data_IF_776369314443
#
_entry.id   IF_776369314443
#
_cell.length_a   1.000
_cell.length_b   1.000
_cell.length_c   1.000
_cell.angle_alpha   90.00
_cell.angle_beta   90.00
_cell.angle_gamma   90.00
#
_symmetry.space_group_name_H-M   'P 1'
#
loop_
_entity.id
_entity.type
_entity.pdbx_description
1 polymer ?
#
# COMPACT_ATOMS: atom_id res chain seq x y z
N UNK A 1 -1.47 2.25 11.92
CA UNK A 1 -0.29 1.24 12.50
C UNK A 1 -0.48 1.32 14.02
N UNK A 2 -0.63 2.33 14.85
CA UNK A 2 -0.79 2.21 16.00
C UNK A 2 -2.05 1.36 16.63
N UNK A 3 -3.14 2.09 16.10
CA UNK A 3 -4.34 1.05 16.19
C UNK A 3 -4.74 -0.22 16.58
N UNK A 4 -3.79 -0.61 14.58
CA UNK A 4 -4.11 -1.84 14.41
C UNK A 4 -3.02 -2.50 15.34
N UNK A 5 -1.76 -1.76 16.01
CA UNK A 5 -1.19 -2.56 16.86
C UNK A 5 -1.36 -3.04 18.56
N UNK A 6 -2.69 -2.08 18.39
CA UNK A 6 -3.21 -2.52 19.78
C UNK A 6 -4.41 -3.34 19.81
N UNK A 7 -5.03 -3.58 18.59
CA UNK A 7 -5.97 -4.45 18.35
C UNK A 7 -5.19 -6.20 18.19
N UNK A 8 -3.92 -5.81 17.61
CA UNK A 8 -3.63 -7.12 17.34
C UNK A 8 -2.78 -7.71 18.34
N UNK A 9 -2.01 -6.44 19.39
CA UNK A 9 -1.81 -7.30 20.65
C UNK A 9 -2.88 -7.75 21.84
N UNK A 10 -3.92 -6.94 21.53
CA UNK A 10 -4.86 -7.14 22.16
C UNK A 10 -5.90 -8.86 21.58
N UNK A 11 -6.09 -8.60 20.97
CA UNK A 11 -6.79 -10.16 19.94
C UNK A 11 -5.95 -10.63 18.73
N UNK A 12 -4.46 -11.08 18.85
CA UNK A 12 -4.04 -11.61 17.86
C UNK A 12 -4.86 -12.95 16.83
N UNK A 13 -4.88 -12.05 15.75
CA UNK A 13 -5.69 -13.05 14.82
C UNK A 13 -5.82 -13.34 13.39
N UNK A 14 -5.50 -13.83 12.66
CA UNK A 14 -4.92 -14.13 11.39
C UNK A 14 -5.85 -13.15 9.82
N UNK A 15 -6.90 -13.47 10.81
CA UNK A 15 -8.30 -12.36 9.61
C UNK A 15 -8.22 -10.76 9.59
N UNK A 16 -6.72 -10.43 10.77
CA UNK A 16 -6.58 -9.17 11.23
C UNK A 16 -8.42 -8.17 11.12
N UNK A 17 -8.20 -7.05 10.48
CA UNK A 17 -8.79 -5.76 10.61
C UNK A 17 -10.10 -5.87 9.96
N UNK A 18 -10.38 -7.57 8.73
CA UNK A 18 -11.44 -7.64 8.36
C UNK A 18 -12.38 -8.42 9.84
N UNK A 19 -11.61 -9.11 10.46
CA UNK A 19 -12.44 -10.08 11.41
C UNK A 19 -12.54 -8.69 13.18
N UNK A 20 -11.69 -7.59 12.58
CA UNK A 20 -11.77 -6.78 13.68
C UNK A 20 -13.12 -6.13 13.30
N UNK A 21 -13.41 -5.62 11.85
CA UNK A 21 -14.25 -4.65 11.51
C UNK A 21 -15.84 -5.68 11.97
N UNK A 22 -15.30 -6.82 11.35
CA UNK A 22 -16.88 -8.37 12.30
C UNK A 22 -17.29 -7.57 13.23
N UNK A 23 -16.26 -7.99 14.10
CA UNK A 23 -16.71 -8.04 15.53
C UNK A 23 -16.99 -7.08 16.29
N UNK A 24 -16.66 -5.50 16.04
CA UNK A 24 -16.24 -4.37 16.46
C UNK A 24 -17.59 -3.07 15.52
N UNK A 25 -17.42 -3.80 14.26
CA UNK A 25 -18.10 -2.93 13.62
C UNK A 25 -19.81 -3.38 12.98
N UNK A 26 -19.46 -4.46 12.36
CA UNK A 26 -20.36 -5.05 11.83
C UNK A 26 -20.18 -6.27 11.23
N UNK A 27 -20.72 -7.27 10.67
CA UNK A 27 -20.68 -8.78 9.97
C UNK A 27 -20.81 -7.66 8.33
N UNK A 28 -21.68 -7.19 7.74
CA UNK A 28 -21.89 -6.54 6.77
C UNK A 28 -20.28 -5.73 5.95
N UNK A 29 -20.52 -4.70 7.29
CA UNK A 29 -19.40 -3.63 7.07
C UNK A 29 -17.85 -4.11 6.92
N UNK A 30 -17.80 -5.41 7.37
CA UNK A 30 -16.37 -6.46 6.99
C UNK A 30 -16.53 -6.87 5.80
N UNK A 31 -17.28 -7.34 5.43
CA UNK A 31 -17.56 -7.80 4.34
C UNK A 31 -17.36 -7.00 2.77
N UNK A 32 -17.72 -5.61 3.28
CA UNK A 32 -17.39 -4.86 2.35
C UNK A 32 -15.65 -4.32 2.17
N UNK A 33 -15.65 -4.12 3.64
CA UNK A 33 -13.89 -3.73 4.12
C UNK A 33 -12.88 -5.05 3.34
N UNK A 34 -13.21 -5.80 3.39
CA UNK A 34 -12.33 -7.31 2.84
C UNK A 34 -12.13 -7.69 0.82
N UNK A 35 -13.21 -7.02 0.98
CA UNK A 35 -13.68 -6.49 -0.61
C UNK A 35 -12.72 -5.48 -1.31
N UNK A 36 -12.74 -4.36 -0.53
CA UNK A 36 -11.85 -3.57 -0.82
C UNK A 36 -10.57 -3.53 -0.63
N UNK A 37 -10.03 -4.26 0.58
CA UNK A 37 -8.59 -4.54 1.04
C UNK A 37 -8.13 -5.56 -0.29
N UNK A 38 -9.50 -6.13 -1.13
CA UNK A 38 -8.57 -7.58 -2.12
C UNK A 38 -8.41 -6.02 -3.59
N UNK A 39 -9.16 -5.63 -3.69
CA UNK A 39 -9.30 -4.28 -4.70
C UNK A 39 -7.95 -3.42 -4.60
N UNK A 40 -7.80 -3.30 -3.80
CA UNK A 40 -6.52 -2.46 -3.00
C UNK A 40 -5.26 -3.17 -4.20
N UNK A 41 -5.07 -4.06 -3.84
CA UNK A 41 -3.99 -5.23 -4.27
C UNK A 41 -3.88 -5.70 -5.52
N UNK A 42 -5.32 -5.73 -6.20
CA UNK A 42 -5.34 -6.07 -7.19
C UNK A 42 -4.99 -4.97 -8.13
N UNK A 43 -5.56 -3.72 -7.81
CA UNK A 43 -5.36 -2.32 -8.98
C UNK A 43 -3.73 -2.05 -8.69
N UNK A 44 -3.23 -1.78 -7.48
CA UNK A 44 -1.78 -1.69 -6.91
C UNK A 44 -0.69 -2.23 -7.78
N UNK A 45 -1.36 -3.13 -7.80
CA UNK A 45 -0.14 -4.47 -8.27
C UNK A 45 -0.16 -4.03 -9.78
N UNK A 46 -1.04 -4.05 -10.72
CA UNK A 46 -0.88 -3.53 -11.79
C UNK A 46 -0.15 -2.46 -12.44
N UNK A 47 -0.30 -1.53 -11.09
CA UNK A 47 0.69 0.11 -11.50
C UNK A 47 2.12 -0.21 -11.32
N UNK A 48 2.55 -1.19 -10.16
CA UNK A 48 4.06 -1.08 -10.18
C UNK A 48 4.35 -2.07 -11.04
N UNK A 49 3.57 -2.84 -11.65
CA UNK A 49 4.33 -3.65 -13.36
C UNK A 49 4.49 -2.50 -14.43
N UNK A 50 3.58 -1.33 -14.35
CA UNK A 50 3.45 -0.19 -15.52
C UNK A 50 4.61 0.82 -15.27
N UNK A 51 4.96 1.31 -13.90
CA UNK A 51 6.02 1.20 -12.86
C UNK A 51 7.17 1.00 -13.41
N UNK A 52 7.25 -0.66 -13.66
CA UNK A 52 8.62 -1.46 -13.82
C UNK A 52 8.81 -0.93 -15.14
N UNK A 53 7.59 -1.08 -15.93
CA UNK A 53 8.02 -0.97 -17.62
C UNK A 53 8.36 0.63 -17.92
N UNK A 54 8.34 1.65 -17.04
CA UNK A 54 8.38 2.93 -17.27
C UNK A 54 10.17 2.77 -17.18
N UNK A 55 10.36 2.20 -15.84
CA UNK A 55 11.95 1.92 -15.89
C UNK A 55 12.52 1.38 -16.75
N UNK A 56 12.46 0.20 -16.82
CA UNK A 56 12.61 -0.50 -18.30
C UNK A 56 12.45 0.25 -19.61
N UNK A 57 11.72 0.84 -20.03
CA UNK A 57 11.75 1.51 -20.81
C UNK A 57 12.99 2.74 -21.22
N UNK A 58 13.40 3.49 -20.00
CA UNK A 58 13.85 3.71 -20.01
C UNK A 58 15.73 3.30 -20.15
N UNK A 59 16.06 1.93 -19.99
CA UNK A 59 17.50 1.15 -19.91
C UNK A 59 16.97 0.74 -21.29
N UNK A 60 16.26 0.04 -22.14
CA UNK A 60 15.79 -0.03 -23.74
C UNK A 60 15.02 0.60 -24.38
N UNK A 61 14.80 1.37 -24.73
CA UNK A 61 13.81 2.35 -25.51
C UNK A 61 13.11 1.74 -26.63
N UNK A 62 13.49 1.23 -27.39
CA UNK A 62 13.48 0.27 -28.32
C UNK A 62 11.86 -0.57 -27.80
N UNK A 63 12.17 -1.15 -26.43
CA UNK A 63 10.98 -1.71 -26.37
C UNK A 63 9.96 -0.80 -25.46
N UNK A 64 8.43 -0.68 -26.16
CA UNK A 64 7.46 -0.26 -25.53
C UNK A 64 7.10 -0.85 -23.92
N UNK A 65 6.80 0.36 -22.54
CA UNK A 65 6.49 -0.12 -21.63
C UNK A 65 5.43 -0.92 -21.92
N UNK A 66 4.61 -1.07 -22.52
CA UNK A 66 3.53 -2.35 -22.62
C UNK A 66 4.11 -3.42 -22.62
N UNK A 67 5.52 -3.93 -23.23
CA UNK A 67 5.60 -5.69 -23.08
C UNK A 67 6.57 -5.75 -21.97
N UNK A 68 7.23 -3.95 -21.58
CA UNK A 68 7.96 -4.51 -20.11
C UNK A 68 6.93 -5.07 -18.89
N UNK A 69 5.89 -4.11 -19.00
CA UNK A 69 4.72 -4.01 -18.16
C UNK A 69 3.87 -6.00 -17.94
N UNK A 70 3.68 -6.02 -19.37
CA UNK A 70 3.50 -8.11 -19.49
C UNK A 70 4.43 -8.70 -18.60
N UNK A 71 6.16 -8.44 -19.19
CA UNK A 71 6.92 -9.53 -18.69
C UNK A 71 7.03 -8.97 -17.45
N UNK A 72 7.00 -8.21 -16.56
CA UNK A 72 6.81 -7.82 -14.63
C UNK A 72 5.75 -8.80 -14.44
N UNK A 73 4.77 -8.65 -15.17
CA UNK A 73 2.94 -9.42 -15.04
C UNK A 73 3.60 -10.64 -14.67
N UNK A 74 3.90 -11.58 -15.96
CA UNK A 74 4.41 -13.38 -16.07
C UNK A 74 5.57 -13.44 -14.55
N UNK A 75 6.35 -12.62 -14.59
CA UNK A 75 7.66 -12.42 -13.28
C UNK A 75 6.70 -13.14 -12.20
N UNK A 76 5.77 -11.84 -11.87
CA UNK A 76 4.79 -11.70 -10.18
C UNK A 76 3.85 -12.20 -10.47
N UNK A 77 3.56 -13.19 -11.49
CA UNK A 77 2.33 -14.21 -11.66
C UNK A 77 3.16 -15.83 -11.54
N UNK A 78 4.08 -16.47 -11.92
CA UNK A 78 4.91 -17.38 -11.29
C UNK A 78 5.59 -17.33 -10.50
N UNK A 79 6.12 -16.34 -9.75
CA UNK A 79 6.70 -15.79 -8.08
C UNK A 79 5.09 -16.58 -7.11
N UNK A 80 4.08 -15.70 -7.59
CA UNK A 80 3.41 -15.97 -6.74
C UNK A 80 2.48 -17.80 -7.19
N UNK A 81 2.61 -18.03 -8.05
CA UNK A 81 2.26 -19.30 -8.21
C UNK A 81 3.04 -20.71 -8.09
N UNK A 82 4.09 -20.38 -8.04
CA UNK A 82 5.37 -21.12 -7.58
C UNK A 82 5.35 -20.91 -6.12
N UNK A 83 4.50 -22.05 -5.42
CA UNK A 83 4.75 -22.20 -3.89
C UNK A 83 5.57 -21.90 -3.32
N UNK A 84 6.26 -20.93 -3.19
CA UNK A 84 8.06 -20.95 -2.55
C UNK A 84 8.27 -20.92 -1.45
N UNK A 85 8.74 -21.79 -0.15
CA UNK A 85 8.64 -21.77 1.10
C UNK A 85 9.85 -20.79 1.56
N UNK A 86 9.93 -20.29 0.48
CA UNK A 86 10.99 -19.09 0.53
C UNK A 86 10.78 -17.78 0.82
N UNK A 87 9.74 -17.36 0.27
CA UNK A 87 8.86 -16.00 0.71
C UNK A 87 9.72 -15.14 1.51
N UNK A 88 10.34 -15.64 2.98
CA UNK A 88 10.38 -14.52 4.32
C UNK A 88 12.16 -14.45 3.67
N UNK A 89 12.86 -15.69 3.00
CA UNK A 89 14.24 -15.51 2.89
C UNK A 89 14.37 -14.49 1.22
N UNK A 90 13.50 -14.40 0.53
CA UNK A 90 13.69 -13.68 -0.60
C UNK A 90 13.11 -12.12 -0.07
N UNK A 91 12.20 -11.90 0.76
CA UNK A 91 11.89 -10.35 1.06
C UNK A 91 12.96 -10.13 1.63
N UNK A 92 13.74 -10.86 2.50
CA UNK A 92 15.05 -10.58 3.33
C UNK A 92 16.10 -9.94 2.71
N UNK A 93 16.25 -10.34 1.84
CA UNK A 93 17.29 -10.37 0.52
C UNK A 93 16.74 -9.24 -0.22
N UNK A 94 15.85 -8.52 -0.57
CA UNK A 94 15.15 -7.51 -2.03
C UNK A 94 15.59 -6.52 -0.91
N UNK A 95 14.97 -6.54 0.39
CA UNK A 95 14.82 -5.56 1.34
C UNK A 95 16.02 -5.23 1.50
N UNK A 96 17.28 -6.23 1.58
CA UNK A 96 19.00 -5.64 1.82
C UNK A 96 19.52 -4.66 0.94
N UNK A 97 18.87 -4.95 -0.13
CA UNK A 97 19.16 -4.38 -1.89
C UNK A 97 18.42 -2.88 -1.54
N UNK A 98 17.70 -2.66 -1.24
CA UNK A 98 17.17 -1.18 -1.47
C UNK A 98 17.53 -0.85 -0.39
N UNK A 99 17.95 -1.33 0.68
CA UNK A 99 18.67 -0.47 1.89
C UNK A 99 19.79 0.17 1.21
N UNK A 100 20.74 -0.37 0.91
CA UNK A 100 21.84 -0.18 0.76
C UNK A 100 21.55 1.02 -0.56
N UNK A 101 20.81 1.05 -1.25
CA UNK A 101 20.78 1.31 -3.01
C UNK A 101 20.43 2.76 -2.15
N UNK A 102 19.43 3.58 -0.89
CA UNK A 102 19.08 4.55 -0.41
C UNK A 102 19.98 4.91 0.05
N UNK A 103 21.30 3.67 0.99
CA UNK A 103 22.26 5.04 1.55
C UNK A 103 23.06 4.94 0.42
N UNK A 104 23.27 4.65 -0.49
CA UNK A 104 24.73 4.92 -1.68
C UNK A 104 23.79 6.39 -2.15
N UNK A 105 22.47 6.71 -2.25
CA UNK A 105 21.65 7.73 -2.94
C UNK A 105 22.31 9.08 -2.14
N UNK A 106 21.84 8.63 -1.03
CA UNK A 106 21.95 9.32 1.02
C UNK A 106 23.37 10.31 0.68
N UNK A 107 24.54 9.44 0.48
CA UNK A 107 25.77 9.24 0.30
C UNK A 107 26.19 10.45 -1.02
N UNK A 108 25.85 9.81 -2.43
CA UNK A 108 26.01 11.02 -3.04
C UNK A 108 25.06 12.56 -3.08
N UNK A 109 23.92 12.19 -2.81
CA UNK A 109 23.31 13.70 -2.61
C UNK A 109 24.00 14.19 -1.87
N UNK A 110 24.30 14.16 -0.59
CA UNK A 110 24.81 14.82 0.51
C UNK A 110 26.61 15.40 -0.15
N UNK A 111 26.99 14.43 -1.20
CA UNK A 111 28.40 15.29 -2.14
C UNK A 111 28.04 15.98 -2.99
N UNK A 112 26.72 15.94 -3.74
CA UNK A 112 26.39 16.83 -4.78
C UNK A 112 25.95 18.17 -4.09
N UNK A 113 25.52 17.93 -3.00
CA UNK A 113 24.85 19.22 -1.84
C UNK A 113 25.93 20.12 -1.75
N UNK A 114 27.19 19.07 -1.18
CA UNK A 114 28.65 19.94 -0.45
C UNK A 114 29.40 20.82 -1.84
N UNK A 115 28.88 20.34 -3.10
CA UNK A 115 29.69 20.38 -4.46
C UNK A 115 30.92 20.11 -4.79
N UNK A 116 30.93 18.40 -4.14
CA UNK A 116 32.07 17.90 -4.24
C UNK A 116 31.87 16.74 -5.54
N UNK A 117 30.70 16.85 -6.10
CA UNK A 117 30.50 16.22 -7.11
C UNK A 117 29.42 17.22 -8.27
N UNK A 118 29.79 17.40 -9.26
CA UNK A 118 29.29 18.08 -10.66
C UNK A 118 29.78 19.29 -10.81
N UNK A 119 29.48 20.38 -11.31
CA UNK A 119 30.09 21.40 -11.73
C UNK A 119 29.53 23.14 -11.35
N UNK A 120 28.22 22.55 -10.22
CA UNK A 120 27.09 23.46 -9.39
C UNK A 120 27.99 24.25 -8.50
N UNK A 121 28.83 23.33 -7.81
CA UNK A 121 29.32 23.68 -6.70
C UNK A 121 28.34 23.54 -5.40
N UNK A 122 28.59 24.32 -4.10
CA UNK A 122 27.91 24.10 -2.99
C UNK A 122 26.12 24.56 -3.07
N UNK A 123 25.49 24.28 -3.09
CA UNK A 123 23.82 24.26 -3.46
C UNK A 123 23.63 25.01 -2.98
N UNK A 124 23.69 24.45 -1.69
CA UNK A 124 22.94 25.18 -0.68
C UNK A 124 21.31 24.74 -0.47
N UNK A 125 20.36 26.13 -0.77
CA UNK A 125 19.14 25.87 -0.35
C UNK A 125 18.41 26.61 -1.82
N UNK A 126 19.29 26.48 -2.64
CA UNK A 126 19.18 27.67 -4.37
C UNK A 126 17.86 26.47 -5.08
N UNK A 127 18.22 25.13 -4.69
CA UNK A 127 17.67 24.07 -5.50
C UNK A 127 15.95 24.12 -5.05
N UNK A 128 15.49 24.27 -3.39
CA UNK A 128 14.69 24.27 -2.64
C UNK A 128 13.90 25.50 -2.15
N UNK A 129 14.61 26.66 -2.74
CA UNK A 129 13.68 27.92 -1.95
C UNK A 129 13.72 28.75 -3.67
N UNK A 130 14.71 28.43 -4.53
CA UNK A 130 14.25 28.95 -5.67
C UNK A 130 12.64 28.58 -6.53
N UNK A 131 12.44 29.26 -7.30
CA UNK A 131 11.25 28.75 -8.06
C UNK A 131 10.29 28.48 -7.28
N UNK A 132 9.70 29.93 -6.18
CA UNK A 132 8.53 30.00 -5.78
C UNK A 132 9.06 29.64 -3.99
N UNK A 133 9.49 29.37 -3.74
CA UNK A 133 9.83 28.89 -2.21
C UNK A 133 9.64 27.65 -1.56
N UNK A 134 9.33 27.15 -0.87
CA UNK A 134 8.96 25.92 -0.18
C UNK A 134 7.97 25.45 -0.19
N UNK A 135 6.71 26.08 -0.98
CA UNK A 135 5.20 25.84 -1.39
C UNK A 135 5.17 26.78 -2.28
N UNK A 136 5.61 26.30 -3.38
CA UNK A 136 5.24 27.18 -5.16
C UNK A 136 3.83 27.02 -5.13
N UNK A 137 3.32 25.70 -5.33
CA UNK A 137 1.96 25.41 -5.30
C UNK A 137 1.11 26.03 -4.66
N UNK A 138 1.69 26.94 -3.21
CA UNK A 138 0.72 26.60 -1.96
C UNK A 138 0.65 25.86 -0.57
N UNK A 139 0.37 26.28 0.12
CA UNK A 139 0.35 25.35 1.56
C UNK A 139 -1.01 24.18 1.05
N UNK A 140 -2.13 24.50 0.62
CA UNK A 140 -3.00 23.59 -0.13
C UNK A 140 -2.69 22.18 -0.90
N UNK A 141 -1.53 22.55 -1.54
CA UNK A 141 -1.01 21.50 -2.05
C UNK A 141 -0.68 20.95 -1.92
N UNK A 142 0.28 21.17 -0.69
CA UNK A 142 0.78 19.48 0.39
C UNK A 142 -0.37 18.71 0.77
N UNK A 143 -2.05 19.36 1.29
CA UNK A 143 -2.49 18.39 1.87
C UNK A 143 -3.82 17.45 0.43
N UNK A 144 -3.42 17.71 -0.88
CA UNK A 144 -4.43 17.87 -1.48
C UNK A 144 -3.59 16.58 -2.80
N UNK A 145 -1.86 16.82 -2.58
CA UNK A 145 -0.90 15.49 -3.09
C UNK A 145 -0.74 14.65 -1.72
N UNK A 146 -1.09 14.74 -0.51
CA UNK A 146 -1.05 13.67 0.52
C UNK A 146 -1.52 12.81 0.38
N UNK A 147 -3.18 12.86 -0.41
CA UNK A 147 -4.03 11.85 -0.32
C UNK A 147 -3.27 10.83 -1.41
N UNK A 148 -2.76 11.22 -2.61
CA UNK A 148 -2.39 10.16 -3.93
C UNK A 148 -0.77 9.56 -2.63
N UNK A 149 -0.19 10.44 -1.99
CA UNK A 149 0.88 10.38 -1.52
C UNK A 149 0.57 8.51 -0.88
N UNK A 150 -0.28 9.34 -0.01
CA UNK A 150 -0.31 7.82 1.18
C UNK A 150 -0.73 6.49 0.50
N UNK A 151 -1.01 6.14 -0.36
CA UNK A 151 -1.31 4.88 -1.17
C UNK A 151 0.30 4.31 -1.25
N UNK A 152 1.50 5.00 -1.25
CA UNK A 152 2.97 4.25 -1.10
C UNK A 152 3.16 3.79 0.68
N UNK A 153 2.12 3.97 1.35
CA UNK A 153 2.12 3.63 2.81
C UNK A 153 1.17 2.27 3.05
N UNK A 154 0.96 2.08 1.93
CA UNK A 154 -0.22 0.79 2.38
C UNK A 154 0.85 -0.71 2.17
N UNK A 155 0.15 -1.58 2.70
CA UNK A 155 1.49 -2.67 3.22
C UNK A 155 1.90 -2.50 4.63
N UNK A 156 1.96 -1.31 5.10
CA UNK A 156 1.95 -1.58 6.77
C UNK A 156 0.91 -2.44 7.61
N UNK A 157 -0.06 -2.68 7.22
CA UNK A 157 -1.14 -3.15 7.71
C UNK A 157 -1.01 -4.58 7.65
N UNK A 158 0.05 -5.26 6.70
CA UNK A 158 -0.11 -6.82 6.92
C UNK A 158 0.91 -7.38 7.99
N UNK A 159 1.75 -6.25 8.78
CA UNK A 159 1.41 -7.04 9.93
C UNK A 159 0.44 -7.34 10.97
N UNK A 160 -0.50 -6.83 10.67
CA UNK A 160 -1.60 -7.20 11.37
C UNK A 160 -2.16 -8.83 10.90
N UNK A 161 -2.27 -9.04 9.71
CA UNK A 161 -2.47 -10.54 9.43
C UNK A 161 -1.31 -11.05 9.32
N UNK A 162 -0.23 -10.89 10.01
CA UNK A 162 1.06 -11.39 9.99
C UNK A 162 0.51 -11.65 11.49
N UNK A 163 0.39 -11.19 12.64
CA UNK A 163 -0.35 -11.18 13.97
C UNK A 163 -0.33 -12.66 14.38
N UNK A 164 -1.26 -12.62 13.83
CA UNK A 164 -2.31 -14.24 14.21
C UNK A 164 -1.20 -15.58 14.27
N UNK A 165 -0.04 -15.14 13.41
CA UNK A 165 0.95 -16.34 13.19
C UNK A 165 2.03 -15.84 14.27
N UNK A 166 2.43 -15.28 14.90
CA UNK A 166 3.36 -14.56 15.56
C UNK A 166 3.79 -15.03 17.02
N UNK A 167 4.65 -16.05 17.55
CA UNK A 167 4.88 -16.66 19.12
C UNK A 167 4.22 -15.58 20.10
N UNK A 168 4.86 -14.33 19.49
CA UNK A 168 4.40 -13.43 21.36
C UNK A 168 4.34 -11.95 20.28
N UNK A 169 3.17 -11.85 20.36
CA UNK A 169 2.28 -11.11 19.47
C UNK A 169 2.83 -9.37 20.36
N UNK A 170 2.27 -9.51 21.28
CA UNK A 170 2.77 -8.56 22.57
C UNK A 170 4.25 -7.95 22.39
N UNK A 171 5.44 -8.71 22.46
CA UNK A 171 6.74 -8.42 22.02
C UNK A 171 7.19 -7.64 20.62
N UNK A 172 6.36 -8.72 19.71
CA UNK A 172 6.93 -8.80 18.40
C UNK A 172 6.12 -7.29 17.61
N UNK A 173 4.93 -7.33 17.56
CA UNK A 173 3.99 -6.14 16.88
C UNK A 173 4.66 -4.67 17.61
N UNK A 174 4.48 -4.77 18.53
CA UNK A 174 5.27 -3.16 18.81
C UNK A 174 7.15 -3.16 18.73
N UNK A 175 7.26 -3.89 18.39
CA UNK A 175 8.85 -3.90 17.69
C UNK A 175 9.19 -3.77 16.42
N UNK A 176 7.69 -4.29 15.63
CA UNK A 176 7.81 -4.43 14.25
C UNK A 176 7.32 -2.71 13.98
N UNK A 177 6.23 -2.43 14.86
CA UNK A 177 5.89 -1.11 14.66
C UNK A 177 6.70 0.28 14.70
N UNK A 178 7.69 -0.16 15.78
CA UNK A 178 8.67 1.40 15.92
C UNK A 178 9.93 1.20 14.81
N UNK A 179 10.01 -0.70 14.34
CA UNK A 179 11.10 -0.82 13.47
C UNK A 179 10.60 0.05 11.69
N UNK A 180 8.90 -0.05 11.30
CA UNK A 180 8.15 0.62 10.44
C UNK A 180 8.64 2.20 10.59
N UNK A 181 8.32 2.47 11.64
CA UNK A 181 8.25 4.26 12.07
C UNK A 181 9.69 4.93 11.58
N UNK A 182 10.49 4.30 12.12
CA UNK A 182 11.92 4.40 11.66
C UNK A 182 12.49 4.49 9.99
N UNK A 183 11.64 3.24 9.75
CA UNK A 183 12.05 3.02 7.91
C UNK A 183 11.38 3.98 7.35
N UNK A 184 10.62 4.36 7.51
CA UNK A 184 9.64 5.35 7.55
C UNK A 184 10.64 6.87 7.41
N UNK A 185 11.15 7.36 7.96
CA UNK A 185 11.85 8.76 8.17
C UNK A 185 13.24 7.99 7.69
N UNK A 186 13.61 7.07 7.89
CA UNK A 186 15.05 6.69 7.37
C UNK A 186 15.18 6.62 5.76
N UNK A 187 14.10 5.85 5.35
CA UNK A 187 14.06 5.46 4.24
C UNK A 187 13.12 6.16 3.42
N UNK A 188 12.07 6.97 3.70
CA UNK A 188 11.52 7.68 3.01
C UNK A 188 11.67 9.40 2.83
N UNK A 189 11.97 9.68 4.05
CA UNK A 189 11.68 11.47 4.15
C UNK A 189 13.33 11.70 3.84
N UNK A 190 14.14 10.97 4.40
CA UNK A 190 15.59 11.41 4.22
C UNK A 190 16.17 11.64 2.95
N UNK A 191 15.63 10.20 1.79
CA UNK A 191 16.10 10.51 0.60
C UNK A 191 14.92 11.24 -0.54
N UNK A 192 14.33 11.51 -0.01
CA UNK A 192 13.20 12.33 -0.90
C UNK A 192 13.30 13.72 -0.37
N UNK A 193 13.56 14.10 0.83
CA UNK A 193 13.90 15.35 1.48
C UNK A 193 15.33 15.84 0.19
N UNK A 194 16.84 14.86 0.14
CA UNK A 194 17.45 14.97 -0.93
C UNK A 194 17.42 15.00 -2.09
N UNK A 195 16.44 14.51 -2.74
CA UNK A 195 15.84 14.67 -4.08
C UNK A 195 15.41 15.65 -4.42
N UNK A 196 14.50 16.40 -3.56
CA UNK A 196 14.12 17.94 -3.86
C UNK A 196 14.95 19.19 -3.45
N UNK A 197 16.39 18.19 -2.88
CA UNK A 197 17.31 19.43 -2.42
C UNK A 197 18.38 19.61 -3.75
N UNK A 198 18.25 18.30 -4.43
CA UNK A 198 19.01 18.50 -5.58
C UNK A 198 18.53 18.43 -6.79
N UNK A 199 17.39 18.56 -7.40
CA UNK A 199 16.61 18.17 -8.36
C UNK A 199 15.10 19.12 -8.23
N UNK A 200 15.32 19.78 -9.04
CA UNK A 200 14.37 21.30 -9.21
C UNK A 200 12.92 19.97 -9.57
N UNK A 201 11.93 20.86 -9.20
CA UNK A 201 10.55 20.39 -9.16
C UNK A 201 9.97 20.08 -10.35
N UNK A 202 10.23 21.39 -10.93
CA UNK A 202 9.43 21.33 -12.49
C UNK A 202 10.32 20.52 -13.29
N UNK A 203 11.20 19.72 -13.41
CA UNK A 203 11.58 18.92 -14.12
C UNK A 203 11.47 17.11 -14.02
N UNK A 204 10.56 16.99 -12.76
CA UNK A 204 10.18 15.96 -12.28
C UNK A 204 8.92 15.37 -13.62
N UNK A 205 9.35 14.05 -14.08
CA UNK A 205 7.76 13.96 -15.00
C UNK A 205 7.68 12.31 -14.85
N UNK A 206 6.84 11.68 -15.16
CA UNK A 206 6.26 10.63 -14.61
C UNK A 206 6.79 9.29 -15.89
N UNK A 207 7.75 9.84 -16.76
CA UNK A 207 8.41 9.28 -17.98
C UNK A 207 9.47 8.22 -17.51
N UNK A 208 9.88 8.62 -16.49
CA UNK A 208 11.30 8.23 -15.91
C UNK A 208 11.57 8.17 -14.23
N UNK A 209 12.24 7.17 -13.61
CA UNK A 209 12.33 7.23 -12.25
C UNK A 209 13.41 8.64 -11.70
N UNK A 210 12.56 9.69 -10.96
CA UNK A 210 13.23 10.84 -10.38
C UNK A 210 14.43 10.60 -9.66
N UNK A 211 14.60 9.64 -8.97
CA UNK A 211 16.29 9.51 -8.42
C UNK A 211 17.10 9.32 -9.52
N UNK A 212 16.96 8.77 -10.48
CA UNK A 212 17.66 8.19 -12.05
C UNK A 212 18.35 9.74 -12.61
N UNK A 213 17.07 10.59 -12.54
CA UNK A 213 16.75 11.67 -13.52
C UNK A 213 17.89 12.49 -12.81
N UNK A 214 17.73 12.78 -11.60
CA UNK A 214 18.51 13.63 -10.06
C UNK A 214 19.89 13.10 -10.63
N UNK A 215 20.41 12.14 -10.65
CA UNK A 215 21.53 11.44 -10.12
C UNK A 215 22.15 12.06 -11.62
N UNK A 216 21.58 11.82 -12.97
CA UNK A 216 21.76 11.64 -14.45
C UNK A 216 22.50 13.60 -14.44
N UNK A 217 21.31 14.27 -14.00
CA UNK A 217 21.59 15.87 -13.95
C UNK A 217 22.97 16.37 -13.57
N UNK A 218 24.00 15.52 -12.65
CA UNK A 218 25.33 15.45 -11.89
C UNK A 218 25.86 14.75 -12.59
N UNK A 219 26.02 14.14 -13.86
CA UNK A 219 27.03 13.31 -14.42
C UNK A 219 27.09 11.60 -14.10
N UNK A 220 26.36 11.60 -12.90
CA UNK A 220 26.29 10.03 -12.27
C UNK A 220 25.32 9.33 -13.07
N UNK A 221 24.52 8.72 -14.44
CA UNK A 221 24.17 8.08 -14.99
C UNK A 221 23.85 6.31 -14.41
N UNK A 222 25.29 6.14 -14.42
CA UNK A 222 25.48 5.10 -13.65
C UNK A 222 24.83 4.49 -12.54
N UNK A 223 25.13 5.45 -11.77
CA UNK A 223 24.26 5.30 -10.10
C UNK A 223 23.01 5.42 -10.38
N UNK A 224 22.46 6.35 -11.47
CA UNK A 224 21.07 6.24 -11.80
C UNK A 224 20.44 4.79 -12.38
N UNK A 225 21.10 4.48 -12.76
CA UNK A 225 20.82 2.91 -13.95
C UNK A 225 21.02 2.14 -12.19
N UNK A 226 21.59 2.07 -11.61
CA UNK A 226 21.56 1.28 -10.64
C UNK A 226 20.40 1.53 -9.70
N UNK A 227 20.08 2.55 -9.38
CA UNK A 227 18.81 2.80 -8.73
C UNK A 227 17.39 2.74 -9.42
N UNK A 228 17.55 3.18 -10.48
CA UNK A 228 16.35 2.26 -11.57
C UNK A 228 16.46 0.75 -11.31
N UNK A 229 17.75 0.02 -10.75
CA UNK A 229 17.22 -1.13 -11.18
C UNK A 229 16.68 -1.81 -9.88
N UNK A 230 17.26 -0.99 -8.83
CA UNK A 230 16.94 -1.19 -7.27
C UNK A 230 15.53 -1.02 -7.27
N UNK A 231 14.93 -0.10 -7.61
CA UNK A 231 13.56 -0.28 -8.06
C UNK A 231 13.01 -1.11 -8.43
N UNK A 232 12.83 -1.49 -9.53
CA UNK A 232 12.38 -2.59 -10.08
C UNK A 232 12.64 -4.16 -9.47
N UNK A 233 13.42 -4.37 -8.34
CA UNK A 233 13.25 -5.35 -7.11
C UNK A 233 12.55 -5.32 -6.40
N UNK A 234 12.29 -3.27 -5.45
CA UNK A 234 11.55 -3.32 -4.78
C UNK A 234 10.23 -3.31 -5.63
N UNK A 235 9.78 -2.97 -6.56
CA UNK A 235 8.25 -3.46 -7.22
C UNK A 235 7.98 -4.61 -7.36
N UNK A 236 8.55 -5.94 -7.57
CA UNK A 236 8.88 -6.89 -7.52
C UNK A 236 8.42 -7.94 -6.14
N UNK A 237 8.77 -6.91 -5.28
CA UNK A 237 8.58 -7.31 -3.74
C UNK A 237 7.32 -6.72 -2.96
N UNK A 238 6.94 -5.66 -3.45
CA UNK A 238 5.73 -4.97 -2.97
C UNK A 238 4.67 -5.43 -3.90
N UNK A 239 4.87 -5.87 -5.07
CA UNK A 239 3.75 -6.69 -5.71
C UNK A 239 3.76 -8.23 -5.19
N UNK A 240 4.80 -9.06 -4.81
CA UNK A 240 4.24 -9.95 -3.81
C UNK A 240 4.00 -9.86 -2.51
N UNK A 241 4.16 -9.01 -2.05
CA UNK A 241 3.67 -8.57 -0.40
C UNK A 241 2.12 -8.31 -0.81
N UNK A 242 1.66 -7.55 -1.86
CA UNK A 242 0.03 -7.37 -1.40
C UNK A 242 -0.30 -8.78 -2.23
N UNK A 243 -0.12 -9.30 -2.91
CA UNK A 243 -0.71 -10.47 -3.61
C UNK A 243 -0.97 -11.49 -2.54
N UNK A 244 -0.02 -11.69 -1.60
CA UNK A 244 -0.10 -12.50 -0.65
C UNK A 244 -1.13 -12.03 0.67
N UNK A 245 -1.14 -10.80 0.82
CA UNK A 245 -2.64 -10.09 1.73
C UNK A 245 -3.75 -9.97 0.99
N UNK A 246 -3.53 -10.02 -0.63
CA UNK A 246 -4.62 -10.20 -1.20
C UNK A 246 -5.24 -11.40 -0.89
N UNK A 247 -4.95 -12.50 -1.34
CA UNK A 247 -4.72 -14.13 -1.32
C UNK A 247 -6.04 -14.49 -0.06
N UNK A 248 -4.77 -14.20 0.87
CA UNK A 248 -5.33 -14.03 2.40
C UNK A 248 -6.42 -13.40 2.96
N UNK A 249 -6.49 -12.12 2.59
CA UNK A 249 -7.66 -11.48 2.78
C UNK A 249 -9.33 -11.96 2.34
N UNK A 250 -8.97 -12.47 1.08
CA UNK A 250 -10.16 -13.04 0.17
C UNK A 250 -10.77 -14.58 0.90
N UNK A 251 -9.42 -15.47 1.35
CA UNK A 251 -9.55 -16.77 1.66
C UNK A 251 -10.39 -16.46 3.47
N UNK A 252 -10.22 -15.01 4.12
CA UNK A 252 -10.44 -15.16 5.30
C UNK A 252 -12.19 -14.83 4.71
N UNK A 253 -12.54 -14.22 4.35
CA UNK A 253 -13.64 -13.81 3.65
C UNK A 253 -14.56 -14.71 3.07
N UNK A 254 -14.01 -15.82 2.60
CA UNK A 254 -14.85 -17.40 2.44
C UNK A 254 -15.22 -17.73 3.37
N UNK A 255 -13.85 -18.04 4.53
CA UNK A 255 -14.10 -18.69 5.80
C UNK A 255 -15.37 -18.23 6.77
N UNK A 256 -15.55 -16.91 6.25
CA UNK A 256 -17.17 -16.05 7.00
C UNK A 256 -18.13 -16.46 6.13
N UNK A 257 -18.04 -16.93 5.14
CA UNK A 257 -19.17 -16.66 4.31
C UNK A 257 -19.91 -16.12 3.40
N UNK A 258 -18.36 -14.78 3.39
CA UNK A 258 -18.86 -13.55 2.82
C UNK A 258 -17.94 -13.41 1.46
N UNK A 259 -17.49 -14.52 0.54
CA UNK A 259 -17.19 -14.82 -0.34
C UNK A 259 -17.22 -16.42 -0.87
N UNK A 260 -16.76 -16.51 -2.03
CA UNK A 260 -17.38 -17.99 -2.66
C UNK A 260 -17.12 -18.78 -1.58
N UNK A 261 -18.07 -20.24 -1.59
CA UNK A 261 -16.60 -21.19 -0.56
C UNK A 261 -15.12 -21.82 -1.33
N UNK A 262 -15.37 -21.93 -2.50
CA UNK A 262 -14.38 -22.29 -3.34
C UNK A 262 -12.85 -21.76 -3.13
N UNK A 263 -13.34 -20.35 -2.83
CA UNK A 263 -12.14 -19.72 -2.33
C UNK A 263 -11.03 -20.02 -0.82
N UNK A 264 -11.97 -20.59 -0.15
CA UNK A 264 -11.26 -21.32 1.35
C UNK A 264 -10.80 -22.87 0.98
N UNK A 265 -9.99 -22.78 -0.40
CA UNK A 265 -9.68 -24.13 -0.24
C UNK A 265 -8.00 -23.92 -0.37
N UNK A 266 -7.36 -24.54 0.44
CA UNK A 266 -5.50 -24.56 0.71
C UNK A 266 -5.61 -25.73 0.04
N UNK A 267 -4.52 -25.55 -0.93
CA UNK A 267 -3.68 -26.54 -1.50
C UNK A 267 -2.45 -27.59 -0.14
N UNK A 268 -1.71 -28.28 -0.90
CA UNK A 268 -0.75 -28.95 0.03
C UNK A 268 0.36 -28.57 1.10
N UNK A 269 0.50 -27.05 0.60
CA UNK A 269 1.34 -26.29 1.01
C UNK A 269 0.64 -25.48 1.74
N UNK A 270 -0.64 -25.84 1.75
CA UNK A 270 -1.42 -24.55 3.18
C UNK A 270 -1.59 -23.34 2.20
N UNK A 271 -1.83 -22.78 0.86
CA UNK A 271 -1.66 -21.73 0.42
C UNK A 271 -3.13 -21.74 0.19
N UNK A 272 -3.73 -20.85 -0.23
CA UNK A 272 -5.09 -20.35 -0.73
C UNK A 272 -5.20 -20.22 -2.21
N UNK A 273 -4.75 -21.03 -2.83
CA UNK A 273 -4.47 -21.19 -4.41
C UNK A 273 -5.26 -20.45 -5.18
N UNK A 274 -6.70 -21.25 -4.68
CA UNK A 274 -7.78 -20.26 -5.93
C UNK A 274 -8.03 -19.02 -5.53
N UNK A 275 -7.83 -18.48 -4.69
CA UNK A 275 -7.77 -17.12 -4.09
C UNK A 275 -6.43 -15.93 -4.78
N UNK A 276 -5.44 -16.60 -4.74
CA UNK A 276 -4.47 -16.42 -5.31
C UNK A 276 -4.27 -16.33 -7.04
N UNK A 277 -4.69 -17.56 -7.72
CA UNK A 277 -5.00 -17.33 -9.34
C UNK A 277 -6.39 -16.15 -9.42
N UNK A 278 -7.38 -16.03 -8.47
CA UNK A 278 -8.12 -14.77 -8.85
C UNK A 278 -7.47 -13.49 -9.08
N UNK A 279 -6.86 -13.74 -7.58
CA UNK A 279 -6.30 -12.35 -7.96
C UNK A 279 -5.37 -11.99 -8.58
N UNK A 280 -4.31 -12.67 -9.68
CA UNK A 280 -3.22 -12.50 -10.42
C UNK A 280 -4.39 -12.58 -11.59
N UNK A 281 -5.27 -13.17 -11.79
CA UNK A 281 -6.24 -12.91 -13.02
C UNK A 281 -7.08 -11.20 -12.90
N UNK A 282 -7.14 -10.77 -11.62
CA UNK A 282 -7.47 -9.26 -11.86
C UNK A 282 -6.62 -8.29 -11.67
N UNK A 283 -5.67 -8.53 -11.66
CA UNK A 283 -4.18 -7.84 -11.68
C UNK A 283 -4.08 -7.99 -13.57
N UNK A 284 -4.21 -9.05 -13.88
CA UNK A 284 -4.27 -8.89 -15.68
C UNK A 284 -4.84 -8.03 -16.35
N UNK A 285 -6.07 -8.02 -15.72
CA UNK A 285 -7.37 -6.94 -15.97
C UNK A 285 -6.40 -5.64 -16.30
N UNK A 286 -6.35 -5.06 -15.47
CA UNK A 286 -5.35 -3.74 -14.88
C UNK A 286 -4.61 -3.76 -16.19
N UNK A 287 -3.48 -4.92 -16.46
CA UNK A 287 -2.18 -5.03 -17.38
C UNK A 287 -2.95 -4.46 -18.71
N UNK A 288 -3.63 -5.80 -18.94
CA UNK A 288 -4.98 -5.37 -20.45
C UNK A 288 -5.28 -4.26 -20.54
N UNK A 289 -5.59 -3.60 -19.60
CA UNK A 289 -6.37 -1.75 -19.54
C UNK A 289 -5.47 -1.11 -20.19
N UNK A 290 -4.37 -1.12 -19.83
CA UNK A 290 -3.01 -0.44 -19.72
C UNK A 290 -2.24 -0.84 -21.38
N UNK A 291 -2.70 -1.73 -21.99
CA UNK A 291 -2.55 -2.41 -23.08
C UNK A 291 -3.55 -1.65 -24.22
N UNK A 292 -4.27 -1.25 -23.60
CA UNK A 292 -5.81 -0.62 -24.70
C UNK A 292 -5.24 0.61 -24.57
N UNK A 293 -5.15 1.36 -23.71
CA UNK A 293 -5.12 3.07 -23.38
C UNK A 293 -3.26 2.66 -22.83
N UNK A 294 -2.56 3.40 -23.46
CA UNK A 294 -1.35 3.10 -23.14
C UNK A 294 -1.38 4.72 -22.21
N UNK A 295 -2.12 5.16 -21.89
CA UNK A 295 -1.88 7.22 -21.36
C UNK A 295 -1.71 6.90 -19.97
N UNK A 296 -1.21 8.19 -19.54
CA UNK A 296 -1.04 8.17 -17.56
C UNK A 296 -2.31 7.66 -17.15
N UNK A 297 -3.29 8.11 -17.88
CA UNK A 297 -4.89 8.05 -17.61
C UNK A 297 -5.20 6.05 -16.30
N UNK A 298 -4.86 4.96 -17.22
CA UNK A 298 -4.83 4.15 -16.59
C UNK A 298 -3.48 3.78 -15.26
N UNK A 299 -2.80 4.35 -15.62
CA UNK A 299 -1.83 4.10 -14.51
C UNK A 299 -2.04 4.97 -13.37
N UNK A 300 -2.82 6.21 -13.40
CA UNK A 300 -3.48 7.00 -12.22
C UNK A 300 -4.45 6.35 -11.92
N UNK A 301 -5.40 6.08 -12.69
CA UNK A 301 -6.67 5.07 -12.02
C UNK A 301 -6.47 4.43 -10.89
N UNK A 302 -5.40 3.01 -11.76
CA UNK A 302 -4.90 2.03 -10.49
C UNK A 302 -4.90 2.69 -9.40
N UNK A 303 -3.86 3.51 -9.09
CA UNK A 303 -3.32 4.22 -8.17
C UNK A 303 -4.32 4.89 -7.24
N UNK A 304 -5.40 5.52 -7.88
CA UNK A 304 -6.30 6.32 -7.04
C UNK A 304 -7.46 5.07 -6.57
N UNK A 305 -7.45 4.40 -7.19
CA UNK A 305 -8.53 3.39 -6.70
C UNK A 305 -7.87 2.38 -5.68
N UNK A 306 -6.79 2.12 -5.80
CA UNK A 306 -5.73 1.76 -4.52
C UNK A 306 -6.16 2.13 -3.48
N UNK A 307 -5.81 3.44 -3.28
CA UNK A 307 -5.59 4.50 -2.95
C UNK A 307 -7.15 4.85 -1.77
N UNK A 308 -8.33 4.75 -2.55
CA UNK A 308 -9.86 4.60 -2.14
C UNK A 308 -10.15 3.29 -1.16
N UNK A 309 -9.64 2.31 -1.66
CA UNK A 309 -10.06 0.68 -0.75
C UNK A 309 -9.04 0.90 0.10
N UNK A 310 -8.03 1.35 0.00
CA UNK A 310 -7.03 1.18 1.22
C UNK A 310 -7.34 2.50 2.27
N UNK A 311 -7.91 3.54 2.12
CA UNK A 311 -8.12 4.40 2.91
C UNK A 311 -9.70 3.73 3.63
N UNK A 312 -10.21 3.41 3.13
CA UNK A 312 -11.65 2.70 3.87
C UNK A 312 -11.27 1.38 4.65
N UNK A 313 -10.20 0.91 4.19
CA UNK A 313 -9.56 -0.38 5.09
C UNK A 313 -8.63 0.53 6.65
N UNK A 314 -8.42 1.05 6.71
CA UNK A 314 -7.55 2.30 7.29
C UNK A 314 -8.25 2.64 8.35
N UNK A 315 -9.34 3.70 8.16
CA UNK A 315 -10.75 4.11 8.81
C UNK A 315 -11.65 3.09 9.04
N UNK A 316 -11.27 1.77 8.97
CA UNK A 316 -12.11 0.55 9.14
C UNK A 316 -11.32 -0.41 10.47
N UNK A 317 -9.63 0.01 10.35
CA UNK A 317 -8.98 -0.49 11.45
C UNK A 317 -9.26 0.59 12.86
N UNK A 318 -8.68 1.91 12.96
CA UNK A 318 -9.42 2.79 13.68
C UNK A 318 -10.86 2.86 13.84
N UNK A 319 -11.76 2.53 13.64
CA UNK A 319 -12.99 2.56 13.89
C UNK A 319 -13.20 1.20 14.24
N UNK A 320 -12.61 -0.02 13.96
CA UNK A 320 -12.79 -0.78 14.91
C UNK A 320 -12.08 -0.58 16.39
N UNK A 321 -10.77 0.27 16.42
CA UNK A 321 -10.04 0.22 17.46
C UNK A 321 -11.14 1.08 18.48
N UNK A 322 -11.53 1.97 17.85
CA UNK A 322 -12.15 2.99 18.77
C UNK A 322 -13.99 2.15 19.39
N UNK A 323 -14.22 1.15 18.75
CA UNK A 323 -15.31 0.60 19.26
C UNK A 323 -14.85 0.01 20.52
N UNK A 324 -13.60 -1.42 20.27
CA UNK A 324 -13.11 -1.95 21.27
C UNK A 324 -12.54 -1.48 21.79
N UNK A 325 -12.15 -0.03 22.49
CA UNK A 325 -11.73 0.28 23.49
C UNK A 325 -13.13 0.89 24.34
N UNK A 326 -14.24 1.48 23.73
CA UNK A 326 -15.19 2.14 23.98
C UNK A 326 -15.55 0.49 25.20
N UNK A 327 -16.27 -0.36 24.29
CA UNK A 327 -16.07 -1.68 24.94
C UNK A 327 -15.41 -2.30 26.22
N UNK A 328 -14.32 -2.06 26.22
CA UNK A 328 -12.97 -2.45 27.06
C UNK A 328 -13.39 -2.21 28.09
N UNK A 329 -13.82 -0.68 28.17
CA UNK A 329 -13.86 0.50 29.09
C UNK A 329 -15.60 -0.20 29.75
N UNK A 330 -16.21 0.02 28.96
CA UNK A 330 -17.01 -0.25 30.05
C UNK A 330 -17.12 -1.77 30.77
N UNK A 331 -16.17 -2.74 29.97
CA UNK A 331 -16.18 -4.07 30.98
C UNK A 331 -15.00 -3.88 32.26
N UNK A 332 -14.69 -2.56 32.66
CA UNK A 332 -13.21 -2.58 33.21
C UNK A 332 -11.86 -3.32 32.97
N UNK A 333 -11.77 -3.21 31.72
CA UNK A 333 -10.36 -3.97 30.78
C UNK A 333 -9.29 -3.25 30.59
N UNK A 334 -9.29 -2.21 30.69
CA UNK A 334 -8.04 -1.13 30.28
C UNK A 334 -7.14 -1.64 30.81
N UNK A 335 -7.24 -2.08 31.73
CA UNK A 335 -5.77 -2.39 32.82
C UNK A 335 -5.15 -3.45 32.09
N UNK A 336 -5.45 -4.60 31.26
CA UNK A 336 -5.26 -5.43 30.66
C UNK A 336 -4.50 -5.33 28.85
N UNK A 337 -4.78 -4.05 28.82
CA UNK A 337 -4.03 -4.22 27.42
C UNK A 337 -2.63 -3.85 27.74
N UNK A 338 -1.78 -4.92 27.10
CA UNK A 338 -0.54 -5.14 27.08
C UNK A 338 0.63 -3.63 26.10
N UNK A 339 -0.48 -3.40 25.11
CA UNK A 339 0.23 -2.59 23.96
C UNK A 339 -1.17 -1.28 23.74
N UNK A 340 -0.62 0.08 24.26
CA UNK A 340 -1.59 0.71 24.64
C UNK A 340 -1.28 2.26 23.49
N UNK A 341 -2.24 1.91 22.37
CA UNK A 341 -2.00 3.41 21.11
C UNK A 341 -2.09 4.72 22.25
N UNK A 342 -1.22 5.28 22.05
CA UNK A 342 -0.93 6.82 22.69
C UNK A 342 -2.30 7.81 22.50
N UNK A 343 -2.11 8.72 23.56
CA UNK A 343 -3.67 9.79 22.75
C UNK A 343 -4.90 9.32 22.63
N UNK A 344 -5.47 8.06 23.32
CA UNK A 344 -6.84 7.44 22.57
C UNK A 344 -8.03 8.60 23.49
N UNK A 345 -8.63 9.05 22.83
CA UNK A 345 -9.16 8.38 21.40
C UNK A 345 -8.56 9.84 20.45
N UNK A 346 -8.12 10.48 21.11
CA UNK A 346 -7.97 11.75 20.11
C UNK A 346 -6.75 10.90 18.35
N UNK A 347 -5.62 10.44 19.23
CA UNK A 347 -5.22 10.04 17.69
C UNK A 347 -6.02 8.84 16.72
N UNK A 348 -7.18 8.54 17.32
CA UNK A 348 -8.26 7.41 16.46
C UNK A 348 -8.68 8.39 15.47
N UNK A 349 -9.08 9.29 16.14
CA UNK A 349 -10.27 10.31 15.46
C UNK A 349 -9.23 10.96 14.57
N UNK A 350 -8.16 11.24 14.41
CA UNK A 350 -7.11 11.80 13.79
C UNK A 350 -6.88 10.85 12.49
N UNK A 351 -6.50 9.74 13.17
CA UNK A 351 -6.62 8.77 12.13
C UNK A 351 -7.76 8.57 10.74
N UNK A 352 -9.05 8.30 11.51
CA UNK A 352 -9.95 8.62 10.51
C UNK A 352 -10.59 9.63 9.85
N UNK A 353 -10.62 10.74 10.64
CA UNK A 353 -10.61 12.38 9.77
C UNK A 353 -9.95 12.47 8.68
N UNK A 354 -8.68 12.12 9.20
CA UNK A 354 -7.04 12.04 7.91
C UNK A 354 -7.66 11.80 6.96
N UNK A 355 -8.06 9.88 6.83
CA UNK A 355 -8.78 9.63 5.86
C UNK A 355 -9.96 10.31 5.47
N UNK A 356 -10.95 10.37 5.93
CA UNK A 356 -11.77 11.10 5.30
C UNK A 356 -11.88 12.19 4.52
N UNK A 357 -11.07 13.13 4.87
CA UNK A 357 -10.55 14.13 4.18
C UNK A 357 -9.69 13.93 3.19
N UNK A 358 -8.78 12.99 2.96
CA UNK A 358 -8.35 12.42 1.75
C UNK A 358 -9.31 12.27 1.03
N UNK A 359 -10.25 11.25 1.25
CA UNK A 359 -11.56 10.46 0.33
C UNK A 359 -12.15 11.72 0.11
N UNK A 360 -12.37 12.83 0.38
CA UNK A 360 -13.29 14.40 0.28
C UNK A 360 -12.41 14.71 -0.79
N UNK A 361 -11.12 15.07 -0.88
CA UNK A 361 -10.05 15.66 -1.43
C UNK A 361 -10.26 14.98 -3.50
N UNK A 362 -10.44 13.99 -3.13
CA UNK A 362 -10.48 13.05 -4.52
C UNK A 362 -11.66 13.01 -4.81
N UNK A 363 -12.57 13.16 -3.93
CA UNK A 363 -14.04 14.00 -4.59
C UNK A 363 -14.10 15.27 -5.48
N UNK A 364 -13.09 16.03 -5.26
CA UNK A 364 -13.00 17.15 -5.91
C UNK A 364 -11.84 17.21 -6.30
N UNK A 365 -11.03 16.66 -7.23
CA UNK A 365 -9.97 16.21 -7.66
C UNK A 365 -10.61 15.92 -9.46
N UNK A 366 -10.51 16.72 -10.27
CA UNK A 366 -11.09 15.68 -11.48
C UNK A 366 -10.30 14.28 -12.24
N UNK A 367 -9.06 14.31 -12.23
CA UNK A 367 -8.54 12.79 -12.42
C UNK A 367 -9.21 11.61 -11.25
N UNK A 368 -8.84 12.16 -10.19
CA UNK A 368 -8.84 11.00 -9.75
C UNK A 368 -10.53 10.82 -8.80
N UNK A 369 -11.47 11.49 -9.32
CA UNK A 369 -12.34 11.61 -9.03
C UNK A 369 -13.72 10.03 -9.45
N UNK A 370 -13.33 9.72 -10.90
CA UNK A 370 -13.33 8.83 -11.50
C UNK A 370 -13.54 7.47 -10.28
N UNK A 371 -12.28 7.22 -9.62
CA UNK A 371 -12.01 6.13 -8.60
C UNK A 371 -12.81 5.93 -7.48
N UNK A 372 -13.69 7.11 -7.28
CA UNK A 372 -15.07 6.92 -5.96
C UNK A 372 -15.75 6.60 -7.03
N UNK A 373 -16.51 7.21 -8.34
CA UNK A 373 -17.36 6.10 -8.74
C UNK A 373 -17.06 5.01 -9.13
N UNK A 374 -16.23 3.97 -8.92
CA UNK A 374 -16.15 2.62 -9.25
C UNK A 374 -15.62 2.36 -7.70
N UNK A 375 -15.19 2.67 -6.57
CA UNK A 375 -14.80 2.77 -5.30
C UNK A 375 -15.59 2.38 -4.43
N UNK A 376 -17.00 3.10 -4.64
CA UNK A 376 -17.82 3.51 -3.65
C UNK A 376 -18.97 1.87 -3.83
N UNK A 377 -19.16 1.90 -5.26
CA UNK A 377 -19.75 0.80 -5.54
C UNK A 377 -19.31 -0.62 -5.50
N UNK A 378 -17.85 -0.79 -5.14
CA UNK A 378 -17.12 -1.55 -5.27
C UNK A 378 -16.98 -2.61 -3.34
N UNK A 379 -17.50 -1.59 -2.48
CA UNK A 379 -17.50 -1.23 -1.18
C UNK A 379 -19.13 -1.13 -0.66
N UNK A 380 -20.19 -1.22 -1.48
CA UNK A 380 -21.60 -1.15 -1.02
C UNK A 380 -21.84 -2.48 -2.08
N UNK A 381 -21.62 -2.87 -2.96
CA UNK A 381 -22.37 -3.97 -3.64
C UNK A 381 -22.13 -4.82 -2.50
N UNK A 382 -20.63 -5.61 -2.07
CA UNK A 382 -20.76 -6.57 -1.23
C UNK A 382 -21.39 -6.67 0.05
N UNK A 383 -21.31 -5.40 0.83
CA UNK A 383 -22.59 -4.91 2.08
C UNK A 383 -23.71 -5.70 2.05
N UNK A 384 -24.23 -4.99 0.01
CA UNK A 384 -25.52 -5.25 0.44
C UNK A 384 -25.37 -6.34 -0.12
N UNK A 385 -25.23 -7.54 -0.65
CA UNK A 385 -24.90 -8.84 -1.19
C UNK A 385 -25.44 -9.44 -0.10
N UNK A 386 -24.39 -9.50 1.17
CA UNK A 386 -24.06 -9.97 2.05
C UNK A 386 -25.26 -9.75 3.19
N UNK A 387 -25.96 -8.43 3.56
CA UNK A 387 -27.30 -8.19 3.87
C UNK A 387 -28.24 -8.66 3.41
N UNK A 388 -28.94 -9.34 2.14
CA UNK A 388 -29.94 -9.58 1.32
C UNK A 388 -29.38 -11.05 1.51
N UNK A 389 -28.43 -11.79 1.58
CA UNK A 389 -28.67 -13.55 1.70
C UNK A 389 -28.75 -13.54 3.39
N UNK A 390 -27.75 -12.41 4.36
CA UNK A 390 -28.47 -12.88 6.11
C UNK A 390 -29.96 -12.86 6.05
N UNK A 391 -30.56 -11.64 5.22
CA UNK A 391 -32.06 -11.25 5.67
C UNK A 391 -33.19 -13.12 5.16
N UNK A 392 -32.43 -13.44 3.89
CA UNK A 392 -32.75 -14.64 3.46
C UNK A 392 -32.94 -15.53 3.95
N UNK A 393 -31.86 -16.25 4.59
CA UNK A 393 -31.55 -17.19 5.60
C UNK A 393 -32.35 -16.60 6.87
N UNK A 394 -32.59 -15.87 7.80
CA UNK A 394 -33.50 -15.38 8.89
C UNK A 394 -34.78 -16.06 8.26
N UNK A 395 -35.38 -15.66 7.22
CA UNK A 395 -36.75 -15.55 6.79
C UNK A 395 -36.51 -17.28 6.71
N UNK A 396 -35.87 -18.11 6.00
CA UNK A 396 -35.70 -19.35 5.70
C UNK A 396 -35.74 -20.51 7.14
N UNK A 397 -35.31 -19.72 8.10
CA UNK A 397 -35.05 -20.25 9.19
C UNK A 397 -36.49 -19.89 10.36
N UNK A 398 -37.19 -18.73 9.83
CA UNK A 398 -38.93 -18.52 10.44
C UNK A 398 -39.98 -19.73 10.01
N UNK A 399 -39.68 -19.87 8.31
CA UNK A 399 -40.60 -21.09 8.05
C UNK A 399 -40.57 -22.24 8.31
N UNK A 400 -39.11 -22.38 9.15
CA UNK A 400 -39.08 -24.15 9.66
C UNK A 400 -39.25 -23.87 11.08
#
# INVERSE_FOLDING_TARGET
MLCLGELAVAVPISGSFVTYAREYISPAWACGVGWCYWITWVTYVPAEMIAGGIIMNDFFPAISTMWWAVLFGVIITVINVAAVKTFGEMEFWLALIKILALVMFVGLALLIIFGYVGDAGYIGTSVLLNNGGFTPNGVWAIFLTMVIILVNFQGSEIIGLAAGESKQPEKSIPKALKSVMWRIIALYIVPMLLLVAIYPWEKASLEKSAFSAALGAYGLEWAGGIFSFVILTAAISCSNSGLYGCSRALYALSRENMAPVWLSKLNEKGVPQNATMLSVFACWIGVIAYTIDTSETIFTYLLALSGFSGAIAWISICWSQLNFRRRLESEGGTESLKFRAPWFPYLTYFGIWSQVACLVVVAFTEDLRNSLYLGIPLLVLPIMWYKVRQLRQKAALNEN
#
